data_IF_229278683818
#
_entry.id   IF_229278683818
#
_cell.length_a   1.000
_cell.length_b   1.000
_cell.length_c   1.000
_cell.angle_alpha   90.00
_cell.angle_beta   90.00
_cell.angle_gamma   90.00
#
_symmetry.space_group_name_H-M   'P 1'
#
loop_
_entity.id
_entity.type
_entity.pdbx_description
1 polymer ?
#
# COMPACT_ATOMS: atom_id res chain seq x y z
N UNK A 1 -8.50 27.14 13.73
CA UNK A 1 -8.67 26.79 14.98
C UNK A 1 -9.82 25.35 14.52
N UNK A 2 -9.40 24.31 14.12
CA UNK A 2 -10.40 23.19 13.25
C UNK A 2 -8.89 22.07 13.14
N UNK A 3 -8.03 22.10 13.92
CA UNK A 3 -6.75 21.34 13.92
C UNK A 3 -6.70 19.79 14.98
N UNK A 4 -7.43 20.16 16.27
CA UNK A 4 -7.19 19.20 17.36
C UNK A 4 -8.27 17.88 17.27
N UNK A 5 -9.32 17.45 16.42
CA UNK A 5 -10.21 16.46 16.38
C UNK A 5 -9.65 15.36 15.94
N UNK A 6 -8.54 15.22 15.22
CA UNK A 6 -7.91 13.98 14.56
C UNK A 6 -7.35 13.16 15.11
N UNK A 7 -6.96 13.35 16.19
CA UNK A 7 -5.83 12.51 17.33
C UNK A 7 -6.19 11.35 18.16
N UNK A 8 -7.45 11.21 18.15
CA UNK A 8 -8.17 9.70 18.73
C UNK A 8 -8.81 8.74 17.97
N UNK A 9 -8.49 8.85 16.41
CA UNK A 9 -8.76 7.24 15.74
C UNK A 9 -8.02 6.45 16.04
N UNK A 10 -8.29 5.34 17.76
CA UNK A 10 -7.68 4.71 17.71
C UNK A 10 -6.33 3.80 17.09
N UNK A 11 -5.55 3.13 17.21
CA UNK A 11 -5.12 2.08 15.86
C UNK A 11 -5.50 1.10 16.29
N UNK A 12 -6.65 0.52 17.46
CA UNK A 12 -8.04 -0.46 17.17
C UNK A 12 -8.90 -0.07 15.13
N UNK A 13 -8.81 1.01 15.33
CA UNK A 13 -9.24 1.37 13.64
C UNK A 13 -8.34 1.18 12.72
N UNK A 14 -7.31 1.21 12.79
CA UNK A 14 -5.72 0.66 12.04
C UNK A 14 -5.90 -0.74 11.55
N UNK A 15 -5.39 -1.06 13.25
CA UNK A 15 -5.84 -2.40 12.66
C UNK A 15 -6.88 -3.70 12.43
N UNK A 16 -8.01 -2.81 12.90
CA UNK A 16 -9.54 -3.11 11.88
C UNK A 16 -9.70 -3.23 10.66
N UNK A 17 -8.91 -1.63 10.15
CA UNK A 17 -9.74 -1.49 8.95
C UNK A 17 -8.17 -2.33 7.70
N UNK A 18 -7.42 -3.03 8.26
CA UNK A 18 -6.65 -3.70 7.70
C UNK A 18 -6.82 -5.24 7.25
N UNK A 19 -8.22 -5.09 8.07
CA UNK A 19 -9.14 -6.65 8.52
C UNK A 19 -10.51 -6.70 8.08
N UNK A 20 -10.79 -5.56 8.05
CA UNK A 20 -12.58 -5.47 7.51
C UNK A 20 -12.40 -5.16 5.57
N UNK A 21 -11.66 -6.31 4.84
CA UNK A 21 -12.49 -6.43 3.42
C UNK A 21 -13.91 -7.46 3.87
N UNK A 22 -15.10 -6.73 3.68
CA UNK A 22 -15.85 -7.37 3.21
C UNK A 22 -15.69 -7.78 1.73
N UNK A 23 -15.85 -9.43 1.36
CA UNK A 23 -15.99 -9.70 0.10
C UNK A 23 -14.44 -9.81 -0.87
N UNK A 24 -13.70 -10.43 0.14
CA UNK A 24 -12.68 -11.03 -0.27
C UNK A 24 -11.30 -10.42 -1.47
N UNK A 25 -11.53 -8.63 -1.52
CA UNK A 25 -10.57 -7.74 -2.16
C UNK A 25 -9.73 -7.50 -1.19
N UNK A 26 -8.46 -8.38 -1.61
CA UNK A 26 -7.51 -7.46 -0.44
C UNK A 26 -6.85 -5.88 -0.93
N UNK A 27 -7.53 -5.42 -1.61
CA UNK A 27 -6.68 -3.76 -2.57
C UNK A 27 -7.88 -2.91 -1.31
N UNK A 28 -7.11 -2.12 -1.18
CA UNK A 28 -7.49 -0.76 -0.03
C UNK A 28 -7.70 0.48 -0.97
N UNK A 29 -7.96 1.55 -0.69
CA UNK A 29 -8.22 2.67 -1.21
C UNK A 29 -6.52 3.35 -0.29
N UNK A 30 -6.03 2.26 0.52
CA UNK A 30 -4.68 2.90 1.04
C UNK A 30 -3.55 2.89 0.32
N UNK A 31 -3.91 0.93 -0.55
CA UNK A 31 -2.95 0.88 -1.60
C UNK A 31 -3.12 1.70 -3.00
N UNK A 32 -4.07 2.19 -3.36
CA UNK A 32 -4.38 3.15 -4.67
C UNK A 32 -3.81 4.27 -3.93
N UNK A 33 -3.45 4.93 -2.73
CA UNK A 33 -3.10 6.31 -2.71
C UNK A 33 -1.65 5.87 -2.35
N UNK A 34 -0.83 4.88 -1.96
CA UNK A 34 0.34 4.65 -2.36
C UNK A 34 0.94 4.58 -3.14
N UNK A 35 0.39 4.06 -4.59
CA UNK A 35 0.62 3.72 -6.22
C UNK A 35 0.13 5.12 -6.48
N UNK A 36 -0.29 6.13 -6.22
CA UNK A 36 -0.29 7.35 -6.68
C UNK A 36 0.76 8.41 -6.69
N UNK A 37 0.73 8.23 -5.40
CA UNK A 37 2.17 9.20 -4.54
C UNK A 37 2.97 8.99 -5.48
N UNK A 38 4.17 9.98 -4.99
CA UNK A 38 5.16 10.58 -6.21
C UNK A 38 6.44 10.64 -4.65
N UNK A 39 7.17 10.63 -4.74
CA UNK A 39 8.46 10.86 -3.61
C UNK A 39 9.68 11.84 -4.19
N UNK A 40 9.84 13.19 -3.82
CA UNK A 40 10.80 14.06 -4.27
C UNK A 40 12.12 13.51 -5.02
N UNK A 41 12.21 13.06 -5.80
CA UNK A 41 13.35 12.66 -6.23
C UNK A 41 14.07 13.06 -7.62
N UNK A 42 15.26 13.06 -8.03
CA UNK A 42 15.80 13.28 -9.03
C UNK A 42 17.52 13.61 -9.20
N UNK A 43 17.71 14.75 -9.27
CA UNK A 43 19.16 15.40 -9.49
C UNK A 43 19.20 16.10 -8.21
N UNK A 44 20.27 16.18 -8.38
CA UNK A 44 20.50 16.98 -6.74
C UNK A 44 20.01 18.82 -6.91
N UNK A 45 19.98 19.19 -7.94
CA UNK A 45 19.61 20.34 -8.37
C UNK A 45 18.17 20.45 -8.33
N UNK A 46 17.55 19.55 -9.03
CA UNK A 46 15.88 19.38 -8.77
C UNK A 46 15.59 19.48 -7.64
N UNK A 47 16.19 18.41 -6.81
CA UNK A 47 15.38 17.93 -5.37
C UNK A 47 16.17 19.51 -4.91
N UNK A 48 17.13 19.87 -4.55
CA UNK A 48 17.51 20.83 -3.93
C UNK A 48 16.36 22.28 -4.38
N UNK A 49 16.31 22.46 -5.99
CA UNK A 49 14.77 23.26 -5.86
C UNK A 49 13.12 22.93 -5.41
N UNK A 50 13.44 21.63 -4.74
CA UNK A 50 12.18 21.63 -4.12
C UNK A 50 11.02 21.14 -5.05
N UNK A 51 11.74 20.65 -6.08
CA UNK A 51 10.91 19.80 -7.88
C UNK A 51 10.68 21.11 -8.18
N UNK A 52 10.44 22.67 -8.19
CA UNK A 52 9.88 23.56 -8.74
C UNK A 52 10.85 24.09 -10.29
N UNK A 53 10.71 22.99 -11.15
CA UNK A 53 11.44 22.94 -12.16
C UNK A 53 11.03 23.39 -13.60
N UNK A 54 9.45 23.09 -13.45
CA UNK A 54 8.75 22.91 -14.84
C UNK A 54 8.83 24.03 -15.52
N UNK A 55 9.00 25.03 -15.08
CA UNK A 55 9.29 26.76 -15.90
C UNK A 55 10.68 26.52 -16.52
N UNK A 56 11.73 26.57 -15.42
CA UNK A 56 12.58 26.66 -15.39
C UNK A 56 13.64 25.64 -16.58
N UNK A 57 13.30 24.66 -16.41
CA UNK A 57 13.79 23.03 -17.35
C UNK A 57 15.52 23.21 -17.35
N UNK A 58 15.75 22.29 -18.03
CA UNK A 58 17.07 22.50 -18.36
C UNK A 58 17.79 21.23 -16.70
N UNK A 59 16.96 20.40 -16.62
CA UNK A 59 17.07 19.46 -15.95
C UNK A 59 16.41 18.03 -16.64
N UNK A 60 17.37 17.32 -16.37
CA UNK A 60 16.95 15.68 -16.87
C UNK A 60 15.66 15.33 -16.31
N UNK A 61 15.74 15.61 -14.86
CA UNK A 61 14.34 15.15 -14.10
C UNK A 61 13.13 15.94 -14.63
N UNK A 62 13.25 16.84 -15.47
CA UNK A 62 11.59 17.68 -15.80
C UNK A 62 11.33 16.52 -16.66
N UNK A 63 11.85 15.63 -17.43
CA UNK A 63 11.16 14.67 -17.87
C UNK A 63 10.05 14.37 -17.38
N UNK A 64 10.00 13.92 -16.58
CA UNK A 64 8.34 13.50 -15.20
C UNK A 64 7.66 14.47 -14.95
N UNK A 65 8.26 16.55 -14.93
CA UNK A 65 7.11 16.88 -14.53
C UNK A 65 6.22 17.96 -15.50
N UNK A 66 7.51 18.53 -16.08
CA UNK A 66 7.02 19.19 -17.43
C UNK A 66 8.00 18.80 -18.82
N UNK A 67 8.19 17.97 -19.45
CA UNK A 67 8.46 17.99 -20.91
C UNK A 67 9.22 18.30 -21.63
N UNK A 68 8.73 20.21 -21.77
CA UNK A 68 9.11 20.71 -22.61
C UNK A 68 10.58 21.75 -21.78
N UNK A 69 10.63 20.98 -20.26
CA UNK A 69 11.89 21.47 -19.34
C UNK A 69 13.32 20.75 -20.58
N UNK A 70 13.17 20.17 -21.02
CA UNK A 70 14.27 19.17 -22.08
C UNK A 70 14.99 19.99 -23.05
N UNK A 71 13.45 20.92 -24.02
CA UNK A 71 13.72 22.07 -25.06
C UNK A 71 14.49 22.69 -24.63
N UNK A 72 15.25 22.88 -23.51
CA UNK A 72 15.84 24.54 -23.24
C UNK A 72 17.49 23.79 -23.39
N UNK A 73 17.75 22.68 -23.72
CA UNK A 73 19.19 21.68 -24.01
C UNK A 73 19.38 22.17 -25.32
N UNK A 74 21.03 22.72 -24.81
CA UNK A 74 21.38 23.04 -26.23
C UNK A 74 22.92 22.47 -26.52
N UNK A 75 23.13 21.15 -25.76
CA UNK A 75 24.23 20.68 -25.95
C UNK A 75 23.77 19.02 -25.08
N UNK A 76 24.54 17.93 -25.72
CA UNK A 76 24.00 16.52 -24.75
C UNK A 76 24.18 16.60 -23.75
N UNK A 77 24.27 16.04 -22.89
CA UNK A 77 24.33 15.73 -21.43
C UNK A 77 23.87 14.59 -20.98
N UNK A 78 24.79 14.34 -19.93
CA UNK A 78 24.42 12.64 -19.18
C UNK A 78 24.42 13.19 -17.78
N UNK A 79 23.56 12.56 -16.92
CA UNK A 79 23.52 13.09 -15.39
C UNK A 79 23.17 11.36 -14.81
N UNK A 80 24.00 11.23 -13.74
CA UNK A 80 23.53 10.51 -12.18
C UNK A 80 24.02 10.78 -11.02
N UNK A 81 22.97 10.32 -10.46
CA UNK A 81 22.79 10.94 -8.97
C UNK A 81 22.40 9.82 -8.01
N UNK A 82 23.28 9.68 -6.54
CA UNK A 82 22.89 8.90 -5.80
C UNK A 82 22.50 9.73 -4.56
N UNK A 83 21.52 9.16 -4.12
CA UNK A 83 21.55 9.18 -2.46
C UNK A 83 21.61 8.35 -1.48
N UNK A 84 21.59 9.26 -0.04
CA UNK A 84 21.40 8.66 1.19
C UNK A 84 19.79 8.79 1.70
N UNK A 85 19.17 7.93 2.16
CA UNK A 85 17.65 8.28 2.12
C UNK A 85 17.52 7.28 4.19
N UNK A 86 17.50 8.64 4.87
CA UNK A 86 17.07 8.35 6.58
C UNK A 86 15.55 7.95 6.88
N UNK A 87 14.62 7.06 6.93
CA UNK A 87 13.75 6.84 7.34
C UNK A 87 13.20 6.57 8.40
N UNK A 88 12.58 7.68 9.60
CA UNK A 88 12.32 8.06 10.89
C UNK A 88 10.56 7.39 10.66
N UNK A 89 10.61 6.66 11.24
CA UNK A 89 8.85 6.21 12.13
C UNK A 89 9.21 6.18 13.11
N UNK A 90 7.60 7.01 13.75
CA UNK A 90 7.51 7.10 15.38
C UNK A 90 6.02 6.55 15.59
N UNK A 91 5.58 5.81 16.12
CA UNK A 91 4.45 5.28 16.75
C UNK A 91 4.07 5.39 18.03
N UNK A 92 2.74 5.74 18.10
CA UNK A 92 2.41 5.55 19.75
C UNK A 92 1.11 4.29 20.17
N UNK A 93 1.61 3.49 21.54
CA UNK A 93 0.67 2.95 21.22
C UNK A 93 0.27 3.18 23.08
N UNK A 94 -0.97 2.67 23.68
CA UNK A 94 -1.05 3.04 25.10
C UNK A 94 0.29 4.22 25.69
N UNK A 95 -0.10 5.73 25.03
CA UNK A 95 1.24 6.73 25.65
C UNK A 95 2.57 6.33 25.56
N UNK A 96 2.84 4.75 25.10
CA UNK A 96 4.15 4.84 24.72
C UNK A 96 5.15 5.17 23.47
N UNK A 97 6.02 5.65 22.70
CA UNK A 97 6.29 6.02 22.00
C UNK A 97 7.24 5.08 21.50
N UNK A 98 7.23 4.54 20.42
CA UNK A 98 8.04 3.68 19.21
C UNK A 98 8.76 4.22 18.32
N UNK A 99 10.14 3.93 18.03
CA UNK A 99 10.86 5.33 17.37
C UNK A 99 11.68 3.50 16.13
N UNK A 100 11.53 3.72 14.86
CA UNK A 100 11.85 2.55 13.85
C UNK A 100 12.73 3.61 12.55
N UNK A 101 13.87 3.51 12.62
CA UNK A 101 14.86 3.53 12.13
C UNK A 101 15.17 3.40 11.06
N UNK A 102 15.61 3.41 9.62
CA UNK A 102 16.27 2.66 8.21
C UNK A 102 17.03 4.04 8.03
N UNK A 103 18.03 3.34 7.64
CA UNK A 103 19.30 3.85 6.96
C UNK A 103 19.45 3.37 5.18
N UNK A 104 19.19 4.06 4.05
CA UNK A 104 19.35 2.91 3.11
C UNK A 104 20.20 4.00 1.74
N UNK A 105 20.84 3.51 1.38
CA UNK A 105 22.00 4.31 0.14
C UNK A 105 20.46 3.90 -1.24
N UNK A 106 20.78 5.13 -1.69
CA UNK A 106 19.53 4.82 -3.16
C UNK A 106 20.48 5.01 -4.42
N UNK A 107 19.87 4.56 -5.31
CA UNK A 107 20.70 5.59 -6.83
C UNK A 107 19.15 6.39 -7.49
N UNK A 108 19.28 7.30 -7.41
CA UNK A 108 18.04 8.18 -8.00
C UNK A 108 17.60 8.31 -9.02
N UNK A 109 19.13 8.52 -9.95
CA UNK A 109 18.64 8.37 -11.30
C UNK A 109 20.06 8.79 -12.56
N UNK A 110 19.52 8.11 -13.67
CA UNK A 110 20.33 8.11 -14.56
C UNK A 110 19.54 8.54 -15.99
N UNK A 111 20.39 8.97 -16.53
CA UNK A 111 19.90 9.90 -17.99
C UNK A 111 20.60 10.36 -18.93
N UNK A 112 20.34 10.69 -20.04
CA UNK A 112 20.86 11.33 -20.69
C UNK A 112 19.77 12.39 -21.98
N UNK A 113 20.25 13.36 -22.46
CA UNK A 113 19.90 13.92 -23.45
C UNK A 113 20.76 14.28 -24.52
N UNK A 114 20.09 13.78 -25.86
CA UNK A 114 20.87 14.49 -27.12
C UNK A 114 20.37 15.68 -28.23
N UNK A 115 20.77 16.83 -28.06
CA UNK A 115 20.46 18.02 -28.60
C UNK A 115 20.71 18.09 -29.69
N UNK A 116 19.75 17.89 -30.47
CA UNK A 116 20.13 18.47 -32.20
C UNK A 116 19.60 19.87 -32.96
N UNK A 117 20.68 20.35 -33.19
CA UNK A 117 20.46 21.93 -34.05
C UNK A 117 19.93 21.87 -35.44
N UNK A 118 18.88 22.73 -35.22
CA UNK A 118 18.25 22.19 -36.47
C UNK A 118 18.68 23.80 -37.69
N UNK A 119 18.59 24.66 -36.75
CA UNK A 119 18.90 26.13 -37.67
C UNK A 119 18.84 27.22 -36.60
N UNK A 120 19.90 28.06 -37.44
CA UNK A 120 19.51 29.76 -36.27
C UNK A 120 18.31 30.35 -37.12
N UNK A 121 18.06 30.50 -37.87
CA UNK A 121 16.91 31.20 -39.03
C UNK A 121 15.62 30.42 -38.98
N UNK A 122 15.48 29.24 -38.68
CA UNK A 122 14.51 28.59 -39.26
C UNK A 122 13.70 28.82 -37.61
N UNK A 123 12.41 28.90 -37.48
CA UNK A 123 11.53 28.56 -36.28
C UNK A 123 11.76 27.87 -35.16
N UNK A 124 12.12 26.49 -35.89
CA UNK A 124 12.28 25.24 -34.89
C UNK A 124 14.20 25.52 -34.86
N UNK A 125 14.55 25.68 -33.54
CA UNK A 125 16.00 26.34 -33.33
C UNK A 125 16.55 24.35 -32.91
N UNK A 126 15.80 23.76 -32.12
CA UNK A 126 16.40 22.46 -31.26
C UNK A 126 15.22 21.32 -31.40
N UNK A 127 15.59 20.12 -31.60
CA UNK A 127 15.05 19.21 -31.36
C UNK A 127 15.87 18.33 -30.17
N UNK A 128 15.30 17.68 -29.32
CA UNK A 128 16.12 17.55 -28.09
C UNK A 128 15.31 15.98 -27.97
N UNK A 129 16.10 14.78 -27.74
CA UNK A 129 15.74 13.52 -27.81
C UNK A 129 16.54 13.32 -26.13
N UNK A 130 15.58 12.94 -25.20
CA UNK A 130 16.48 12.11 -23.91
C UNK A 130 15.68 10.86 -23.39
N UNK A 131 16.41 10.41 -22.41
CA UNK A 131 15.78 9.41 -21.49
C UNK A 131 16.23 9.72 -19.69
N UNK A 132 15.39 9.14 -19.18
CA UNK A 132 15.77 9.22 -18.03
C UNK A 132 15.02 8.38 -16.91
N UNK A 133 16.14 7.38 -16.16
CA UNK A 133 15.51 6.71 -15.15
C UNK A 133 15.47 7.17 -14.10
N UNK A 134 14.62 7.27 -12.77
CA UNK A 134 14.63 7.48 -11.51
C UNK A 134 13.48 6.50 -10.82
N UNK A 135 14.02 6.70 -9.46
CA UNK A 135 12.74 6.14 -8.68
C UNK A 135 11.99 7.01 -7.97
N UNK A 136 10.62 7.17 -8.76
CA UNK A 136 9.94 7.57 -8.57
C UNK A 136 8.66 7.46 -6.98
N UNK A 137 8.90 6.37 -6.54
CA UNK A 137 8.69 6.37 -5.08
C UNK A 137 9.62 5.45 -4.33
N UNK A 138 9.83 5.37 -2.94
CA UNK A 138 9.95 4.60 -2.46
C UNK A 138 8.96 3.89 -1.15
N UNK A 139 8.91 2.93 -1.19
CA UNK A 139 8.04 1.90 0.11
C UNK A 139 8.98 1.42 1.62
N UNK A 140 9.81 2.31 1.03
CA UNK A 140 10.82 1.54 2.80
C UNK A 140 9.97 2.29 3.84
N UNK A 141 9.83 1.51 4.73
CA UNK A 141 8.81 1.70 6.19
C UNK A 141 9.12 1.07 7.27
N UNK A 142 9.47 0.94 8.62
CA UNK A 142 9.31 -0.01 9.74
C UNK A 142 8.33 0.86 10.55
N UNK A 143 7.66 -0.23 11.12
CA UNK A 143 6.81 -0.04 12.20
C UNK A 143 6.61 -0.94 13.33
N UNK A 144 6.63 -0.20 14.40
CA UNK A 144 7.03 -1.33 15.75
C UNK A 144 5.35 -1.11 16.89
N UNK A 145 5.22 -1.32 17.36
CA UNK A 145 4.34 -1.44 18.41
C UNK A 145 4.18 -2.04 19.81
N UNK A 146 4.33 -2.21 21.22
CA UNK A 146 3.78 -2.97 21.88
C UNK A 146 3.01 -2.39 23.21
N UNK A 147 2.28 -3.52 23.64
CA UNK A 147 1.53 -3.17 25.14
C UNK A 147 0.38 -4.29 25.41
N UNK A 148 -0.15 -3.77 26.39
CA UNK A 148 -1.44 -5.07 26.77
C UNK A 148 -2.66 -4.05 26.40
N UNK A 149 -3.50 -5.55 25.81
CA UNK A 149 -4.52 -5.88 25.50
C UNK A 149 -5.56 -4.66 26.18
N UNK A 150 -5.56 -5.19 27.28
CA UNK A 150 -6.90 -4.86 28.39
C UNK A 150 -7.61 -5.79 27.62
N UNK A 151 -9.02 -5.78 27.57
CA UNK A 151 -10.03 -6.51 27.22
C UNK A 151 -10.31 -7.10 25.43
N UNK A 152 -9.03 -6.73 25.09
CA UNK A 152 -9.24 -6.39 23.46
C UNK A 152 -8.30 -7.68 22.86
N UNK A 153 -8.33 -8.43 22.48
CA UNK A 153 -7.84 -9.52 21.31
C UNK A 153 -8.38 -9.31 20.44
N UNK A 154 -7.48 -9.84 19.24
CA UNK A 154 -7.55 -9.83 18.00
C UNK A 154 -8.78 -10.94 17.97
N UNK A 155 -8.38 -11.94 18.70
CA UNK A 155 -9.23 -12.87 19.05
C UNK A 155 -11.31 -12.91 18.52
N UNK A 156 -11.41 -11.76 19.67
CA UNK A 156 -13.03 -11.49 19.19
C UNK A 156 -13.00 -10.81 17.68
N UNK A 157 -12.37 -10.27 17.29
CA UNK A 157 -11.98 -9.99 15.97
C UNK A 157 -12.71 -11.09 14.72
N UNK A 158 -11.56 -12.16 15.12
CA UNK A 158 -11.57 -13.19 14.45
C UNK A 158 -13.10 -13.80 14.59
N UNK A 159 -13.47 -14.31 15.59
CA UNK A 159 -14.57 -14.88 16.00
C UNK A 159 -16.36 -13.70 15.16
N UNK A 160 -16.26 -12.54 15.45
CA UNK A 160 -16.82 -11.13 14.98
C UNK A 160 -17.01 -11.43 13.77
N UNK A 161 -15.92 -11.54 13.18
CA UNK A 161 -16.32 -12.11 11.31
C UNK A 161 -16.70 -13.49 11.04
N UNK A 162 -16.57 -13.96 12.07
CA UNK A 162 -16.80 -15.38 11.79
C UNK A 162 -18.19 -15.50 11.95
N UNK A 163 -18.78 -14.56 12.88
CA UNK A 163 -20.35 -14.77 13.30
C UNK A 163 -21.10 -14.53 12.11
N UNK A 164 -22.34 -15.06 11.66
CA UNK A 164 -23.00 -15.70 11.07
C UNK A 164 -22.62 -16.27 9.46
N UNK A 165 -21.40 -16.89 9.30
CA UNK A 165 -20.67 -17.69 8.54
C UNK A 165 -21.85 -19.05 9.13
N UNK A 166 -23.14 -19.83 8.57
CA UNK A 166 -23.66 -20.78 9.05
C UNK A 166 -22.75 -22.21 8.72
N UNK A 167 -21.82 -21.46 7.44
CA UNK A 167 -21.17 -22.99 6.91
C UNK A 167 -20.08 -22.80 6.51
N UNK A 168 -18.85 -23.19 6.85
CA UNK A 168 -17.32 -23.25 6.24
C UNK A 168 -17.54 -24.04 4.95
N UNK A 169 -17.37 -23.81 3.62
CA UNK A 169 -17.42 -24.67 2.44
C UNK A 169 -15.93 -25.26 2.54
N UNK A 170 -16.35 -26.30 1.17
CA UNK A 170 -14.87 -27.08 1.20
C UNK A 170 -13.84 -26.82 1.30
N UNK A 171 -13.74 -25.43 0.42
CA UNK A 171 -12.30 -24.37 0.15
C UNK A 171 -12.40 -23.12 0.65
N UNK A 172 -12.65 -22.47 2.04
CA UNK A 172 -13.03 -21.58 2.69
C UNK A 172 -11.89 -20.43 2.42
N UNK A 173 -10.91 -20.81 2.30
CA UNK A 173 -9.43 -20.07 1.43
C UNK A 173 -9.86 -19.55 0.28
N UNK A 174 -10.72 -19.94 -0.62
CA UNK A 174 -10.69 -19.26 -1.66
C UNK A 174 -12.50 -18.85 -1.65
N UNK A 175 -13.46 -18.86 -0.57
CA UNK A 175 -14.38 -18.75 -0.73
C UNK A 175 -14.42 -16.61 -0.05
N UNK A 176 -15.00 -15.52 -1.07
CA UNK A 176 -14.71 -14.33 -1.24
C UNK A 176 -16.01 -13.88 -0.03
N UNK A 177 -16.70 -14.76 0.19
CA UNK A 177 -17.37 -14.53 1.45
C UNK A 177 -16.81 -14.47 2.97
N UNK A 178 -15.59 -15.03 2.96
CA UNK A 178 -15.12 -15.30 4.01
C UNK A 178 -13.53 -14.71 4.49
N UNK A 179 -13.54 -13.73 5.31
CA UNK A 179 -11.94 -13.26 5.76
C UNK A 179 -11.02 -14.49 6.11
N UNK A 180 -9.69 -14.55 5.45
CA UNK A 180 -8.58 -15.79 5.97
C UNK A 180 -8.59 -15.14 7.71
N UNK A 181 -8.71 -14.03 7.92
CA UNK A 181 -8.35 -13.74 9.43
C UNK A 181 -9.24 -14.65 10.51
N UNK A 182 -10.40 -14.90 9.87
CA UNK A 182 -11.40 -15.72 10.39
C UNK A 182 -11.29 -17.35 10.63
N UNK A 183 -10.88 -17.40 9.05
CA UNK A 183 -10.14 -18.70 8.93
C UNK A 183 -9.21 -19.66 9.71
N UNK A 184 -7.92 -18.44 9.61
CA UNK A 184 -6.47 -18.70 9.76
C UNK A 184 -6.86 -19.27 11.49
N UNK A 185 -7.79 -18.23 12.58
CA UNK A 185 -8.29 -18.52 13.94
C UNK A 185 -8.85 -19.55 13.84
N UNK A 186 -9.74 -19.91 13.61
CA UNK A 186 -10.49 -21.18 13.62
C UNK A 186 -9.53 -21.94 13.52
N UNK A 187 -8.78 -22.52 12.51
CA UNK A 187 -7.89 -23.53 12.15
C UNK A 187 -6.90 -23.52 13.06
N UNK A 188 -6.51 -22.76 13.82
CA UNK A 188 -5.08 -22.77 14.89
C UNK A 188 -5.57 -22.55 16.05
N UNK A 189 -7.04 -23.04 16.32
CA UNK A 189 -7.63 -23.30 17.87
C UNK A 189 -8.00 -21.75 18.83
N UNK A 190 -8.02 -20.54 17.81
CA UNK A 190 -8.02 -19.15 18.30
C UNK A 190 -9.91 -18.90 18.61
N UNK A 191 -10.23 -19.10 17.71
CA UNK A 191 -11.90 -18.98 17.56
C UNK A 191 -12.31 -20.65 17.86
N UNK A 192 -13.48 -20.73 18.16
CA UNK A 192 -14.37 -21.92 17.86
C UNK A 192 -15.90 -21.52 17.76
N UNK A 193 -15.82 -22.35 16.81
CA UNK A 193 -17.88 -22.48 16.14
C UNK A 193 -18.66 -22.62 17.63
N UNK A 194 -18.23 -23.16 18.09
CA UNK A 194 -18.93 -23.94 19.21
C UNK A 194 -18.89 -23.30 20.64
N UNK A 195 -19.57 -22.83 21.48
CA UNK A 195 -19.64 -22.21 22.62
C UNK A 195 -19.68 -23.58 23.70
N UNK A 196 -18.31 -24.34 24.37
CA UNK A 196 -18.76 -25.29 25.16
C UNK A 196 -18.68 -25.14 26.47
N UNK A 197 -20.45 -25.28 27.28
CA UNK A 197 -20.85 -24.83 28.15
C UNK A 197 -21.13 -25.97 28.91
N UNK A 198 -21.26 -25.45 30.30
CA UNK A 198 -21.91 -26.96 31.39
C UNK A 198 -23.50 -26.40 31.47
N UNK A 199 -24.41 -27.43 31.55
CA UNK A 199 -25.67 -27.37 31.33
C UNK A 199 -26.68 -25.87 31.79
N UNK A 200 -25.45 -25.16 32.87
CA UNK A 200 -26.30 -24.01 33.38
C UNK A 200 -26.63 -23.00 32.96
N UNK A 201 -26.49 -22.67 31.75
CA UNK A 201 -27.05 -21.38 30.96
C UNK A 201 -27.32 -21.49 29.51
N UNK A 202 -27.82 -22.36 28.75
CA UNK A 202 -27.89 -22.45 27.06
C UNK A 202 -29.22 -22.89 26.48
N UNK A 203 -29.90 -22.61 25.54
CA UNK A 203 -30.76 -23.02 25.05
C UNK A 203 -30.04 -23.89 23.84
N UNK A 204 -30.52 -24.72 23.43
CA UNK A 204 -29.85 -26.05 22.69
C UNK A 204 -28.77 -27.12 23.33
N UNK A 205 -29.17 -27.01 24.57
CA UNK A 205 -27.75 -27.95 25.09
C UNK A 205 -27.77 -29.31 24.13
N UNK A 206 -26.46 -29.47 23.29
CA UNK A 206 -26.63 -30.75 22.09
C UNK A 206 -24.89 -31.21 22.87
N UNK A 207 -25.21 -32.86 23.81
CA UNK A 207 -24.23 -32.95 24.19
C UNK A 207 -22.66 -33.09 23.31
N UNK A 208 -21.66 -32.44 23.83
CA UNK A 208 -20.50 -32.62 23.12
C UNK A 208 -19.74 -33.99 23.06
N UNK A 209 -19.93 -34.43 22.34
CA UNK A 209 -19.77 -36.14 22.35
C UNK A 209 -18.08 -36.12 21.15
N UNK A 210 -17.54 -37.55 21.53
CA UNK A 210 -16.56 -37.97 20.15
C UNK A 210 -17.11 -40.07 20.43
N UNK A 211 -16.53 -40.65 19.04
CA UNK A 211 -16.53 -41.90 19.21
C UNK A 211 -15.28 -42.49 20.00
N UNK A 212 -15.21 -43.44 20.74
CA UNK A 212 -14.87 -44.19 21.37
C UNK A 212 -13.60 -45.61 20.15
N UNK A 213 -12.73 -46.01 21.03
CA UNK A 213 -12.75 -47.20 19.91
C UNK A 213 -12.92 -48.30 19.59
N UNK A 214 -14.43 -48.12 20.04
CA UNK A 214 -15.40 -49.42 20.20
C UNK A 214 -16.26 -48.88 19.39
N UNK A 215 -16.38 -47.39 18.50
CA UNK A 215 -16.91 -46.59 17.91
C UNK A 215 -18.43 -46.26 18.92
N UNK A 216 -18.65 -46.39 20.08
CA UNK A 216 -19.48 -45.55 20.97
C UNK A 216 -19.80 -44.13 21.67
N UNK A 217 -20.12 -43.92 21.46
CA UNK A 217 -20.26 -42.06 21.75
C UNK A 217 -20.37 -41.88 23.04
N UNK A 218 -19.52 -41.31 23.34
CA UNK A 218 -19.25 -40.86 25.23
C UNK A 218 -18.58 -39.11 24.88
N UNK A 219 -19.73 -38.86 25.89
CA UNK A 219 -19.55 -37.04 25.83
C UNK A 219 -18.54 -37.05 26.86
N UNK A 220 -17.83 -35.49 26.49
CA UNK A 220 -16.67 -35.24 26.99
C UNK A 220 -17.11 -34.09 28.15
N UNK A 221 -16.32 -34.64 28.71
CA UNK A 221 -16.38 -34.29 30.82
C UNK A 221 -15.12 -32.79 31.02
N UNK A 222 -15.07 -31.33 31.28
CA UNK A 222 -14.66 -30.50 31.86
C UNK A 222 -13.41 -31.50 32.71
N UNK A 223 -12.32 -30.69 33.23
CA UNK A 223 -10.94 -31.02 34.08
C UNK A 223 -12.17 -31.22 35.24
N UNK A 224 -13.25 -31.28 36.22
CA UNK A 224 -13.64 -31.25 37.20
C UNK A 224 -14.81 -32.25 37.09
N UNK A 225 -14.81 -32.92 35.86
CA UNK A 225 -15.53 -34.17 35.40
C UNK A 225 -17.19 -33.63 35.05
N UNK A 226 -17.18 -32.59 35.16
CA UNK A 226 -18.79 -32.36 34.28
C UNK A 226 -18.95 -32.62 32.62
N UNK A 227 -20.17 -33.09 32.13
CA UNK A 227 -20.13 -32.85 31.30
C UNK A 227 -20.40 -31.79 30.05
N UNK A 228 -19.84 -31.89 29.15
CA UNK A 228 -19.77 -30.27 28.39
C UNK A 228 -20.56 -30.96 27.02
N UNK A 229 -21.26 -29.39 26.74
CA UNK A 229 -22.89 -29.42 25.75
C UNK A 229 -21.82 -28.31 25.09
N UNK A 230 -22.52 -28.22 23.79
CA UNK A 230 -22.23 -27.31 22.61
C UNK A 230 -23.67 -26.66 22.01
N UNK A 231 -23.47 -25.18 22.08
CA UNK A 231 -24.44 -24.50 21.23
C UNK A 231 -23.44 -23.97 19.81
N UNK A 232 -23.99 -24.94 18.66
CA UNK A 232 -24.03 -24.33 17.37
C UNK A 232 -24.49 -22.95 16.94
N UNK A 233 -23.02 -22.08 16.09
CA UNK A 233 -23.34 -21.25 15.48
C UNK A 233 -22.88 -19.57 16.37
N UNK A 234 -22.44 -19.96 16.85
CA UNK A 234 -21.52 -19.10 17.86
C UNK A 234 -20.19 -18.67 18.02
N UNK A 235 -19.80 -17.73 17.62
CA UNK A 235 -17.92 -17.82 17.27
C UNK A 235 -17.20 -17.38 19.25
N UNK A 236 -16.68 -17.97 19.46
CA UNK A 236 -15.94 -17.25 20.91
C UNK A 236 -14.53 -16.68 20.46
N UNK A 237 -14.21 -15.72 20.58
CA UNK A 237 -12.69 -15.44 20.68
C UNK A 237 -12.01 -15.82 21.94
N UNK A 238 -10.70 -16.06 22.00
CA UNK A 238 -9.89 -16.59 23.35
C UNK A 238 -9.39 -15.52 24.14
N UNK A 239 -9.96 -15.53 25.36
CA UNK A 239 -8.75 -14.45 26.09
C UNK A 239 -8.35 -13.08 25.95
N UNK A 240 -8.73 -12.99 27.71
CA UNK A 240 -8.57 -11.46 27.67
C UNK A 240 -7.09 -11.40 28.31
N UNK A 241 -6.45 -9.39 28.55
CA UNK A 241 -5.72 -9.56 29.16
C UNK A 241 -4.28 -9.75 28.66
N UNK A 242 -4.04 -9.99 27.03
CA UNK A 242 -2.99 -10.32 26.44
C UNK A 242 -2.02 -9.14 26.44
N UNK A 243 -1.10 -9.37 26.27
CA UNK A 243 0.36 -8.33 26.12
C UNK A 243 0.59 -8.90 24.14
N UNK A 244 0.30 -7.52 23.52
CA UNK A 244 0.74 -7.67 21.90
C UNK A 244 1.82 -6.85 21.69
N UNK A 245 2.78 -7.43 20.40
CA UNK A 245 3.54 -7.03 19.76
C UNK A 245 3.14 -7.17 18.30
N UNK A 246 3.60 -5.52 17.70
CA UNK A 246 3.60 -5.50 16.23
C UNK A 246 4.79 -4.61 15.67
N UNK A 247 4.61 -5.95 14.41
CA UNK A 247 5.99 -5.44 13.65
C UNK A 247 5.59 -5.52 12.30
N UNK A 248 5.73 -4.26 11.54
CA UNK A 248 5.47 -4.13 10.21
C UNK A 248 6.55 -3.91 9.49
N UNK A 249 7.44 -4.13 8.70
CA UNK A 249 8.25 -3.53 7.39
C UNK A 249 7.63 -3.61 5.46
N UNK A 250 8.05 -2.70 5.54
CA UNK A 250 7.54 -1.99 4.05
C UNK A 250 8.70 -2.05 3.33
N UNK A 251 9.08 -2.75 2.10
CA UNK A 251 10.75 -2.59 1.08
C UNK A 251 9.75 -2.56 -0.04
N UNK A 252 10.83 -1.95 -1.15
CA UNK A 252 10.37 -2.09 -2.66
C UNK A 252 9.98 -0.56 -3.08
N UNK A 253 10.20 0.16 -4.26
CA UNK A 253 9.73 1.53 -4.78
C UNK A 253 8.69 0.83 -5.93
N UNK A 254 9.00 2.27 -7.04
CA UNK A 254 7.99 2.47 -7.86
C UNK A 254 9.20 3.05 -9.43
N UNK A 255 9.73 2.36 -10.16
CA UNK A 255 10.83 2.76 -10.91
C UNK A 255 10.33 3.41 -12.27
N UNK A 256 10.87 4.39 -12.43
CA UNK A 256 10.02 5.28 -13.66
C UNK A 256 11.19 5.81 -15.03
N UNK A 257 10.89 5.25 -15.89
CA UNK A 257 11.61 5.43 -17.33
C UNK A 257 10.57 6.07 -17.75
N UNK A 258 11.57 7.64 -18.30
CA UNK A 258 11.09 8.50 -19.26
C UNK A 258 11.69 8.67 -20.22
N UNK A 259 10.99 8.87 -21.90
CA UNK A 259 10.97 8.89 -22.74
C UNK A 259 10.55 9.97 -23.85
N UNK A 260 11.50 11.15 -23.60
CA UNK A 260 11.10 12.48 -24.08
C UNK A 260 11.69 12.98 -25.49
N UNK A 261 10.44 13.54 -25.83
CA UNK A 261 11.18 14.61 -27.23
C UNK A 261 10.82 15.53 -27.09
N UNK A 262 11.68 16.69 -27.17
CA UNK A 262 11.15 17.94 -27.40
C UNK A 262 11.70 19.32 -28.08
N UNK A 263 10.77 20.02 -28.32
CA UNK A 263 11.32 21.15 -29.42
C UNK A 263 11.60 22.45 -29.10
N UNK A 264 12.34 23.65 -29.59
CA UNK A 264 12.72 24.66 -29.04
C UNK A 264 12.39 26.00 -30.33
N UNK A 265 11.50 26.49 -30.14
CA UNK A 265 10.64 27.66 -30.91
C UNK A 265 11.06 28.79 -30.55
N UNK A 266 12.05 29.72 -31.32
CA UNK A 266 12.82 30.83 -31.37
C UNK A 266 13.25 31.04 -29.96
N UNK A 267 13.79 30.01 -28.97
CA UNK A 267 14.17 30.38 -27.46
C UNK A 267 12.96 31.07 -26.79
N UNK A 268 11.67 30.73 -27.30
CA UNK A 268 10.39 31.65 -26.75
C UNK A 268 9.72 30.45 -26.76
N UNK A 269 9.39 29.14 -27.19
CA UNK A 269 8.66 27.97 -27.14
C UNK A 269 8.74 27.13 -26.83
N UNK A 270 8.84 26.16 -26.20
CA UNK A 270 8.94 25.24 -26.05
C UNK A 270 7.95 23.93 -25.56
N UNK A 271 8.03 23.01 -26.22
CA UNK A 271 7.07 21.85 -26.63
C UNK A 271 7.76 20.66 -26.36
N UNK A 272 7.04 19.69 -25.17
CA UNK A 272 7.53 18.66 -24.88
C UNK A 272 6.86 17.69 -24.71
N UNK A 273 6.62 15.88 -24.71
CA UNK A 273 6.36 15.11 -25.11
C UNK A 273 6.58 14.35 -23.99
N UNK A 274 6.62 13.21 -23.24
CA UNK A 274 6.86 12.05 -22.39
C UNK A 274 6.50 11.10 -22.32
N UNK A 275 7.35 9.74 -22.94
CA UNK A 275 6.26 8.24 -22.43
C UNK A 275 6.65 8.00 -21.72
N UNK A 276 6.04 8.02 -20.36
CA UNK A 276 6.58 7.11 -19.07
C UNK A 276 5.80 5.60 -18.85
N UNK A 277 7.09 4.83 -18.48
CA UNK A 277 7.29 3.20 -18.20
C UNK A 277 7.45 3.52 -16.59
N UNK A 278 6.53 2.76 -15.85
CA UNK A 278 6.91 2.35 -14.37
C UNK A 278 6.55 0.90 -13.68
N UNK A 279 7.69 0.63 -13.27
CA UNK A 279 7.97 -0.53 -12.94
C UNK A 279 7.49 -0.94 -11.12
N UNK A 280 6.94 -1.44 -10.62
CA UNK A 280 6.13 -1.80 -9.03
C UNK A 280 6.61 -2.71 -9.16
N UNK A 281 7.56 -2.78 -7.63
CA UNK A 281 7.99 -3.83 -6.71
C UNK A 281 7.54 -3.10 -5.35
N UNK A 282 6.37 -3.75 -4.54
CA UNK A 282 6.07 -3.25 -3.29
C UNK A 282 5.94 -4.56 -2.30
N UNK A 283 6.46 -4.72 -1.29
CA UNK A 283 6.52 -6.09 -0.64
C UNK A 283 6.38 -5.29 1.00
N UNK A 284 5.45 -5.89 1.53
CA UNK A 284 5.50 -5.87 2.86
C UNK A 284 5.04 -6.76 3.67
N UNK A 285 5.74 -7.31 5.03
CA UNK A 285 5.75 -8.09 6.05
C UNK A 285 4.98 -7.53 6.84
N UNK A 286 4.27 -7.93 7.84
CA UNK A 286 3.59 -8.16 9.12
C UNK A 286 3.48 -9.02 10.00
N UNK A 287 3.83 -8.97 11.48
CA UNK A 287 3.99 -9.81 11.93
C UNK A 287 3.62 -9.41 13.76
N UNK A 288 2.26 -10.13 13.85
CA UNK A 288 1.37 -9.68 14.94
C UNK A 288 1.53 -10.61 16.07
N UNK A 289 1.81 -10.59 17.39
CA UNK A 289 1.57 -11.69 18.55
C UNK A 289 0.69 -11.13 19.50
N UNK A 290 -0.21 -12.06 20.00
CA UNK A 290 -0.14 -11.76 21.42
C UNK A 290 -0.20 -13.08 22.09
N UNK A 291 0.50 -12.45 23.52
CA UNK A 291 1.01 -13.24 24.88
C UNK A 291 -0.27 -13.23 26.41
N UNK A 292 -0.46 -14.63 26.11
CA UNK A 292 -1.98 -14.52 27.64
C UNK A 292 -1.53 -15.01 29.13
N UNK A 293 0.45 -15.01 29.08
CA UNK A 293 0.73 -16.16 29.81
C UNK A 293 0.28 -17.28 29.88
N UNK A 294 0.83 -18.05 31.03
CA UNK A 294 0.08 -19.62 31.26
C UNK A 294 0.79 -20.37 29.58
N UNK A 295 1.67 -20.12 29.43
CA UNK A 295 2.36 -20.61 27.65
C UNK A 295 1.05 -20.88 26.95
N UNK A 296 -0.04 -19.57 27.09
CA UNK A 296 -1.04 -19.41 25.90
C UNK A 296 -0.10 -18.16 25.05
N UNK A 297 -0.15 -18.47 23.58
CA UNK A 297 0.35 -17.43 22.72
C UNK A 297 -0.10 -17.50 21.32
N UNK A 298 -0.19 -16.24 20.50
CA UNK A 298 -0.11 -17.14 18.85
C UNK A 298 0.14 -15.78 18.39
N UNK A 299 1.22 -16.01 17.40
CA UNK A 299 1.43 -14.52 16.07
C UNK A 299 0.64 -15.48 14.76
N UNK A 300 0.55 -13.93 14.01
CA UNK A 300 0.03 -14.17 13.07
C UNK A 300 1.06 -13.18 12.03
N UNK A 301 1.18 -13.60 10.67
CA UNK A 301 2.23 -13.42 9.81
C UNK A 301 1.61 -13.38 8.55
N UNK A 302 1.94 -11.92 8.18
CA UNK A 302 1.51 -12.01 6.36
C UNK A 302 2.68 -11.39 6.01
N UNK A 303 2.48 -11.54 4.34
CA UNK A 303 3.22 -10.87 3.11
C UNK A 303 2.82 -10.77 2.00
N UNK A 304 2.54 -9.28 1.85
CA UNK A 304 1.79 -8.95 1.10
C UNK A 304 2.87 -8.46 0.22
N UNK A 305 2.85 -8.10 -1.54
CA UNK A 305 3.24 -8.11 -2.63
C UNK A 305 2.72 -7.59 -3.60
N UNK A 306 2.59 -6.51 -3.86
CA UNK A 306 2.39 -5.95 -5.37
C UNK A 306 3.24 -5.82 -6.19
N UNK A 307 3.19 -6.21 -7.71
CA UNK A 307 3.87 -6.14 -8.98
C UNK A 307 3.33 -5.93 -10.06
N UNK A 308 4.15 -5.36 -10.99
CA UNK A 308 3.67 -5.05 -11.96
C UNK A 308 4.10 -4.09 -13.31
N UNK A 309 3.47 -3.52 -13.91
CA UNK A 309 4.04 -2.56 -14.80
C UNK A 309 2.90 -1.05 -14.97
N UNK A 310 3.66 -0.32 -15.32
CA UNK A 310 2.47 0.85 -15.77
C UNK A 310 3.18 2.03 -16.85
N UNK A 311 2.06 2.46 -17.79
CA UNK A 311 2.62 3.31 -18.66
C UNK A 311 1.59 4.82 -18.38
N UNK A 312 2.19 5.55 -19.01
CA UNK A 312 1.60 7.39 -19.18
C UNK A 312 1.65 7.71 -20.29
N UNK A 313 1.39 9.19 -20.48
CA UNK A 313 1.77 9.94 -21.48
C UNK A 313 1.90 12.08 -21.06
N UNK A 314 2.87 12.58 -20.77
CA UNK A 314 2.68 13.69 -20.51
C UNK A 314 3.11 14.66 -21.64
N UNK A 315 2.76 15.75 -21.38
CA UNK A 315 2.61 16.85 -22.42
C UNK A 315 3.48 17.90 -21.46
N UNK A 316 3.78 18.88 -21.62
CA UNK A 316 4.91 20.19 -21.89
C UNK A 316 4.87 21.22 -22.44
N UNK A 317 4.83 22.65 -22.12
CA UNK A 317 4.96 23.42 -22.95
C UNK A 317 5.75 24.65 -21.72
N UNK A 318 6.38 25.27 -22.22
CA UNK A 318 7.41 26.64 -21.47
C UNK A 318 7.09 27.46 -22.46
N UNK A 319 7.05 28.75 -22.33
CA UNK A 319 6.83 29.81 -22.97
C UNK A 319 7.26 30.77 -21.94
N UNK A 320 8.29 32.04 -22.89
CA UNK A 320 9.01 33.22 -22.43
C UNK A 320 7.57 34.31 -23.26
N UNK A 321 6.88 34.68 -22.25
CA UNK A 321 6.32 35.96 -23.06
C UNK A 321 6.74 37.06 -23.56
N UNK A 322 7.92 37.54 -23.14
CA UNK A 322 8.63 39.06 -22.78
C UNK A 322 9.98 38.60 -23.48
N UNK A 323 10.04 39.19 -24.87
CA UNK A 323 11.44 39.35 -25.51
C UNK A 323 12.78 39.83 -24.47
N UNK A 324 12.84 40.55 -23.59
CA UNK A 324 13.74 41.09 -23.39
C UNK A 324 13.68 40.35 -21.76
N UNK A 325 12.85 39.59 -21.24
CA UNK A 325 12.66 39.23 -19.83
C UNK A 325 12.91 38.18 -19.92
N UNK A 326 13.76 37.44 -18.84
CA UNK A 326 13.88 36.15 -18.33
C UNK A 326 12.79 35.53 -17.85
N UNK A 327 11.36 36.04 -17.88
CA UNK A 327 10.59 35.44 -17.39
C UNK A 327 9.81 34.06 -17.93
N UNK A 328 9.59 32.76 -17.28
CA UNK A 328 9.02 31.99 -18.05
C UNK A 328 7.69 31.37 -17.52
N UNK A 329 6.60 31.28 -18.23
CA UNK A 329 5.50 30.11 -17.69
C UNK A 329 6.02 28.47 -18.57
N UNK A 330 5.39 28.15 -17.02
CA UNK A 330 5.36 26.53 -17.62
C UNK A 330 4.09 25.49 -17.59
N UNK A 331 3.56 25.23 -18.53
CA UNK A 331 2.03 24.24 -18.17
C UNK A 331 2.60 22.48 -18.64
N UNK A 332 1.54 21.92 -17.57
CA UNK A 332 2.45 20.50 -18.35
C UNK A 332 0.58 19.57 -17.73
N UNK A 333 0.30 18.62 -18.73
CA UNK A 333 -0.79 17.70 -18.29
C UNK A 333 0.00 16.26 -18.47
N UNK A 334 -0.59 15.77 -17.49
CA UNK A 334 -0.23 13.87 -17.85
C UNK A 334 -1.16 13.21 -17.96
N UNK A 335 -1.35 12.58 -18.56
CA UNK A 335 -2.57 11.53 -18.42
C UNK A 335 -2.42 10.40 -17.36
N UNK A 336 -3.39 9.84 -16.61
CA UNK A 336 -3.54 8.78 -15.63
C UNK A 336 -2.46 7.59 -15.90
N UNK A 337 -1.76 7.30 -14.71
CA UNK A 337 -0.78 6.22 -14.74
C UNK A 337 -1.93 5.09 -15.05
N UNK A 338 -1.49 4.18 -16.35
CA UNK A 338 -2.46 2.80 -16.65
C UNK A 338 -1.61 1.90 -15.71
N UNK A 339 -1.96 1.15 -14.70
CA UNK A 339 -1.31 0.08 -13.85
C UNK A 339 -1.77 -1.28 -14.03
N UNK A 340 -0.94 -1.97 -14.66
CA UNK A 340 -1.46 -3.52 -14.34
C UNK A 340 -0.78 -4.70 -13.36
N UNK A 341 -1.44 -5.00 -12.92
CA UNK A 341 -0.71 -5.56 -11.04
C UNK A 341 -1.40 -6.99 -10.81
N UNK A 342 -0.47 -7.31 -10.18
CA UNK A 342 -0.68 -8.78 -9.45
C UNK A 342 -0.26 -8.50 -7.77
N UNK A 343 -1.13 -8.63 -7.09
CA UNK A 343 -1.57 -8.77 -5.86
C UNK A 343 -1.34 -10.08 -5.20
N UNK A 344 -0.15 -10.50 -4.49
CA UNK A 344 -0.45 -11.66 -3.95
C UNK A 344 -0.09 -11.43 -2.48
N UNK A 345 -0.78 -12.71 -2.15
CA UNK A 345 -0.36 -12.80 -0.44
C UNK A 345 -0.76 -14.35 0.11
N UNK A 346 -0.11 -14.06 1.46
CA UNK A 346 0.02 -15.28 2.01
C UNK A 346 0.15 -15.08 3.44
N UNK A 347 -0.62 -16.30 4.31
CA UNK A 347 -0.50 -15.59 5.83
C UNK A 347 -0.55 -17.03 6.43
N UNK A 348 0.55 -16.95 7.77
CA UNK A 348 1.18 -18.02 9.11
C UNK A 348 0.45 -17.39 9.85
N UNK A 349 -0.71 -18.16 10.64
CA UNK A 349 -0.52 -18.44 12.32
C UNK A 349 0.29 -19.57 12.96
N UNK A 350 1.06 -19.22 14.05
CA UNK A 350 1.18 -20.04 15.08
C UNK A 350 0.77 -19.83 16.43
N UNK A 351 0.15 -20.78 16.96
CA UNK A 351 -0.54 -20.66 18.25
C UNK A 351 -0.39 -21.69 19.04
N UNK A 352 -0.03 -21.50 20.34
CA UNK A 352 -0.15 -22.26 21.39
C UNK A 352 -1.19 -22.17 22.60
N UNK A 353 -2.37 -23.08 22.73
CA UNK A 353 -3.35 -22.61 22.86
C UNK A 353 -3.91 -24.02 23.90
N UNK A 354 -4.84 -23.55 25.07
CA UNK A 354 -5.34 -24.45 26.26
C UNK A 354 -6.22 -25.71 25.42
N UNK A 355 -6.02 -26.60 25.13
CA UNK A 355 -7.44 -27.30 25.05
C UNK A 355 -8.59 -27.35 25.84
N UNK A 356 -9.53 -26.97 26.16
CA UNK A 356 -10.63 -26.86 27.30
C UNK A 356 -11.03 -28.09 27.56
N UNK A 357 -10.85 -29.42 27.12
CA UNK A 357 -11.16 -30.50 27.19
C UNK A 357 -9.91 -31.28 27.94
N UNK A 358 -8.96 -31.54 27.65
CA UNK A 358 -8.10 -32.07 28.58
C UNK A 358 -6.95 -30.86 29.05
N UNK A 359 -7.32 -29.90 29.20
CA UNK A 359 -6.26 -28.74 30.15
C UNK A 359 -4.77 -28.91 29.45
N UNK A 360 -4.50 -29.15 28.34
CA UNK A 360 -2.88 -29.24 27.87
C UNK A 360 -2.95 -28.13 26.79
N UNK A 361 -1.92 -27.81 27.13
CA UNK A 361 -1.37 -26.59 25.78
C UNK A 361 -0.96 -27.59 24.47
N UNK A 362 -1.56 -26.86 23.23
CA UNK A 362 -2.27 -27.66 21.92
C UNK A 362 -1.41 -26.52 21.03
N UNK A 363 -0.03 -26.59 20.15
CA UNK A 363 -0.03 -26.05 19.19
C UNK A 363 -0.37 -26.45 17.89
N UNK A 364 -0.73 -25.15 17.64
CA UNK A 364 -0.70 -25.55 15.84
C UNK A 364 -0.04 -24.39 14.60
N UNK A 365 0.74 -24.95 13.59
CA UNK A 365 0.89 -24.47 12.34
C UNK A 365 0.40 -24.31 11.15
N UNK A 366 -0.51 -23.15 11.23
CA UNK A 366 -1.45 -23.06 10.49
C UNK A 366 -1.30 -21.87 9.08
N UNK A 367 -0.72 -22.62 8.07
CA UNK A 367 -0.31 -22.19 6.43
C UNK A 367 -1.54 -21.50 5.59
N UNK A 368 -1.71 -20.15 5.03
CA UNK A 368 -2.78 -20.27 4.14
C UNK A 368 -2.34 -21.04 2.74
N UNK A 369 -0.99 -20.68 2.10
CA UNK A 369 -0.53 -21.63 1.17
C UNK A 369 -0.43 -23.05 0.80
N UNK A 370 -0.86 -23.97 2.42
CA UNK A 370 -1.06 -25.13 1.92
C UNK A 370 -2.62 -25.34 1.88
N UNK A 371 -3.21 -24.63 1.80
CA UNK A 371 -5.07 -25.14 1.96
C UNK A 371 -5.23 -23.88 0.79
N UNK A 372 -4.65 -23.92 -0.27
CA UNK A 372 -5.11 -23.03 -1.57
C UNK A 372 -4.60 -24.04 -2.50
N UNK A 373 -5.62 -23.96 -3.47
CA UNK A 373 -5.34 -24.50 -4.55
C UNK A 373 -4.12 -24.83 -5.53
N UNK A 374 -3.15 -25.61 -5.55
CA UNK A 374 -1.91 -25.28 -6.51
C UNK A 374 -0.19 -24.96 -4.52
N UNK A 375 -0.66 -25.26 -3.93
CA UNK A 375 -0.32 -24.93 -2.85
C UNK A 375 1.02 -23.29 -3.39
N UNK A 376 0.39 -22.42 -3.24
CA UNK A 376 1.62 -21.21 -3.21
C UNK A 376 0.05 -19.79 -2.41
N UNK A 377 1.17 -18.73 -2.93
CA UNK A 377 0.35 -17.15 -2.71
C UNK A 377 -0.81 -17.38 -3.50
N UNK A 378 -2.05 -16.59 -2.73
CA UNK A 378 -2.87 -16.50 -3.61
C UNK A 378 -2.47 -15.14 -4.39
N UNK A 379 -3.01 -15.40 -5.96
CA UNK A 379 -2.85 -13.93 -6.62
C UNK A 379 -3.70 -13.60 -7.34
N UNK A 380 -3.84 -12.27 -6.66
CA UNK A 380 -5.20 -11.23 -7.40
C UNK A 380 -5.04 -9.96 -8.39
N UNK A 381 -4.96 -10.29 -9.84
CA UNK A 381 -4.54 -9.42 -11.09
C UNK A 381 -5.69 -8.85 -11.12
N UNK A 382 -5.21 -7.11 -10.69
CA UNK A 382 -5.78 -6.16 -11.01
C UNK A 382 -5.30 -5.17 -11.80
N UNK A 383 -6.21 -4.06 -12.86
CA UNK A 383 -5.48 -2.87 -12.78
C UNK A 383 -5.76 -1.66 -12.41
N UNK A 384 -5.34 -0.45 -12.04
CA UNK A 384 -4.93 0.59 -11.12
C UNK A 384 -4.59 1.68 -11.75
N UNK A 385 -5.85 2.91 -12.06
CA UNK A 385 -5.71 4.31 -12.66
C UNK A 385 -5.77 5.16 -11.82
N UNK A 386 -4.41 5.83 -12.14
CA UNK A 386 -4.23 6.87 -11.33
C UNK A 386 -4.99 8.30 -11.28
N UNK A 387 -5.07 9.25 -10.84
CA UNK A 387 -5.89 10.71 -11.14
C UNK A 387 -4.62 11.05 -12.74
N UNK A 388 -5.55 12.01 -13.24
CA UNK A 388 -5.01 13.22 -14.32
C UNK A 388 -4.01 14.60 -13.42
N UNK A 389 -3.16 14.36 -13.73
CA UNK A 389 -2.39 15.34 -13.25
C UNK A 389 -2.09 16.79 -14.03
N UNK A 390 -1.99 17.95 -13.57
CA UNK A 390 -1.90 19.29 -13.55
C UNK A 390 -1.52 20.30 -13.38
N UNK A 391 -0.14 20.72 -13.93
CA UNK A 391 0.34 21.51 -13.81
C UNK A 391 1.13 22.85 -13.89
N UNK A 392 1.07 23.62 -13.08
CA UNK A 392 1.12 25.40 -13.46
C UNK A 392 2.64 25.63 -12.67
N UNK A 393 3.84 26.46 -13.59
CA UNK A 393 5.12 26.75 -13.17
C UNK A 393 5.46 28.30 -13.74
N UNK A 394 5.90 28.77 -12.61
CA UNK A 394 6.56 30.45 -13.05
C UNK A 394 8.05 30.21 -12.57
N UNK A 395 9.03 30.79 -13.96
CA UNK A 395 10.55 30.81 -13.98
C UNK A 395 10.95 32.02 -13.86
N UNK A 396 11.80 32.33 -12.98
CA UNK A 396 12.76 33.95 -13.20
C UNK A 396 14.11 33.29 -12.86
N UNK A 397 15.09 33.98 -14.12
CA UNK A 397 16.73 33.77 -13.67
C UNK A 397 17.17 35.35 -13.19
N UNK A 398 18.01 35.13 -12.65
CA UNK A 398 18.42 36.63 -12.44
C UNK A 398 19.70 37.17 -12.43
N UNK A 399 20.54 37.19 -13.97
CA UNK A 399 21.86 37.18 -14.84
C UNK A 399 22.34 35.61 -14.47
N UNK A 400 23.35 35.05 -13.93
CA UNK A 400 24.16 33.59 -14.24
C UNK A 400 24.27 33.15 -12.62
N UNK A 401 23.41 33.72 -11.43
CA UNK A 401 23.93 33.88 -10.11
C UNK A 401 22.52 33.04 -9.35
N UNK A 402 21.08 33.42 -9.69
CA UNK A 402 20.06 33.28 -9.13
C UNK A 402 19.04 32.70 -10.18
N UNK A 403 18.16 31.43 -9.78
CA UNK A 403 17.31 31.19 -10.41
C UNK A 403 16.02 31.16 -9.08
N UNK A 404 15.21 31.48 -10.04
CA UNK A 404 13.70 31.28 -8.75
C UNK A 404 12.31 30.70 -9.68
N UNK A 405 12.18 29.63 -9.30
CA UNK A 405 11.03 29.02 -9.51
C UNK A 405 9.71 28.46 -8.28
N UNK A 406 8.83 28.62 -9.14
CA UNK A 406 7.20 28.76 -8.19
C UNK A 406 6.69 27.08 -9.38
N UNK A 407 6.17 26.37 -8.58
CA UNK A 407 5.75 25.09 -9.38
C UNK A 407 3.88 24.85 -8.23
N UNK A 408 3.12 24.62 -8.99
CA UNK A 408 2.01 24.18 -8.24
C UNK A 408 0.99 23.03 -9.13
N UNK A 409 0.86 21.45 -8.29
CA UNK A 409 0.52 20.69 -8.83
C UNK A 409 -0.56 20.14 -8.39
N UNK A 410 -2.11 20.23 -8.98
CA UNK A 410 -3.28 20.04 -9.15
C UNK A 410 -3.36 17.96 -9.55
N UNK A 411 -4.21 16.94 -8.91
CA UNK A 411 -4.38 15.84 -8.70
C UNK A 411 -5.71 15.72 -8.39
N UNK A 412 -6.73 15.17 -8.93
CA UNK A 412 -7.98 14.34 -7.85
C UNK A 412 -8.00 13.01 -7.21
N UNK A 413 -7.65 12.88 -6.29
CA UNK A 413 -8.03 11.19 -5.81
C UNK A 413 -8.94 10.74 -5.87
N UNK A 414 -10.26 11.47 -6.49
CA UNK A 414 -11.90 10.76 -6.50
C UNK A 414 -11.78 10.17 -7.88
N UNK A 415 -10.55 10.23 -8.57
CA UNK A 415 -10.99 9.85 -9.83
C UNK A 415 -10.01 8.79 -9.95
N UNK A 416 -9.44 8.16 -9.09
CA UNK A 416 -8.73 6.55 -8.84
C UNK A 416 -9.57 5.51 -9.01
N UNK A 417 -8.98 4.58 -10.18
CA UNK A 417 -10.30 3.13 -10.23
C UNK A 417 -9.34 2.19 -10.03
N UNK A 418 -9.98 1.72 -9.29
CA UNK A 418 -9.73 -0.14 -9.77
C UNK A 418 -10.79 -0.97 -10.45
N UNK A 419 -10.07 -1.86 -11.31
CA UNK A 419 -10.99 -2.71 -12.39
C UNK A 419 -10.15 -3.91 -12.46
N UNK A 420 -10.84 -5.04 -12.81
CA UNK A 420 -10.58 -6.20 -13.05
C UNK A 420 -9.65 -6.49 -14.64
N UNK A 421 -8.77 -7.36 -14.75
CA UNK A 421 -7.85 -7.29 -16.27
C UNK A 421 -9.12 -7.88 -17.42
N UNK A 422 -10.24 -7.39 -17.04
CA UNK A 422 -11.13 -7.49 -18.55
C UNK A 422 -11.30 -5.99 -18.30
N UNK A 423 -11.33 -4.69 -17.60
CA UNK A 423 -11.34 -3.66 -17.52
C UNK A 423 -12.89 -2.83 -16.65
N UNK A 424 -13.59 -4.05 -16.10
CA UNK A 424 -14.82 -3.50 -15.40
C UNK A 424 -14.44 -3.17 -14.07
N UNK A 425 -15.39 -2.43 -13.67
CA UNK A 425 -15.14 -1.71 -12.51
C UNK A 425 -16.16 -2.34 -11.52
N UNK A 426 -17.12 -3.11 -12.23
CA UNK A 426 -17.68 -3.72 -10.86
C UNK A 426 -17.47 -4.80 -9.51
N UNK A 427 -16.58 -5.25 -9.97
CA UNK A 427 -15.75 -6.31 -9.31
C UNK A 427 -15.23 -5.19 -7.80
N UNK A 428 -14.95 -3.87 -8.18
CA UNK A 428 -14.26 -3.00 -7.11
C UNK A 428 -15.24 -2.01 -7.13
N UNK A 429 -16.43 -2.08 -6.57
CA UNK A 429 -17.43 -1.20 -6.54
C UNK A 429 -17.34 -0.28 -5.18
N UNK A 430 -16.71 -1.09 -3.96
CA UNK A 430 -16.64 -0.74 -2.99
C UNK A 430 -15.70 0.19 -2.43
N UNK A 431 -14.51 0.15 -3.44
CA UNK A 431 -13.01 0.72 -3.29
C UNK A 431 -13.19 1.72 -3.95
N UNK A 432 -14.11 2.11 -5.23
CA UNK A 432 -14.33 2.96 -6.10
C UNK A 432 -14.85 4.15 -5.51
N UNK A 433 -16.51 3.33 -5.06
CA UNK A 433 -17.09 4.39 -4.05
C UNK A 433 -16.92 5.09 -3.31
N UNK A 434 -15.10 4.03 -2.41
CA UNK A 434 -14.56 5.07 -1.44
C UNK A 434 -13.62 6.28 -1.73
N UNK A 435 -13.01 5.65 -2.89
CA UNK A 435 -12.46 6.67 -3.58
C UNK A 435 -12.94 7.97 -4.10
N UNK A 436 -14.08 7.52 -4.11
CA UNK A 436 -15.35 8.84 -4.84
C UNK A 436 -15.18 9.98 -3.18
N UNK A 437 -14.84 9.60 -2.60
CA UNK A 437 -14.42 9.99 -0.66
C UNK A 437 -13.82 11.35 -1.30
N UNK A 438 -12.58 11.12 -1.67
CA UNK A 438 -11.88 11.85 -1.27
C UNK A 438 -11.62 13.09 -2.43
N UNK A 439 -13.39 13.44 -2.42
CA UNK A 439 -13.00 14.90 -3.37
C UNK A 439 -12.38 16.17 -1.66
N UNK A 440 -11.55 16.63 -2.99
CA UNK A 440 -11.20 18.03 -1.76
C UNK A 440 -9.24 17.74 -1.46
N UNK A 441 -9.07 16.56 -1.62
CA UNK A 441 -7.59 16.35 -1.42
C UNK A 441 -6.91 16.44 -2.62
N UNK A 442 -5.79 17.26 -2.52
CA UNK A 442 -5.25 17.54 -3.92
C UNK A 442 -3.63 18.17 -2.92
#
# INVERSE_FOLDING_TARGET
MVLTGMKKISVLTALGMLMIAPWGMAQTIYDGAKLTGKDLNGTARFVGMGGAMGALGGDISTMGTNPAGIGLYRSNDVMTSFGLSLYGNESQYLGKKFNSDLTKGDFNNIGFVFSSKIGNETPLRFVNFGFNYHKAKSFNNNMRMEGNLGLYSQTYLMASQAAGIEKWGDSPYTDNGIGWLSILGADAGLIRDITIHDKTGGVNNIPYTYKDEQGKEVQYKDINGNPLYISPGHFEGMLDNGYANFHSEERGGIDQYDFNVSFNFNDRVYLGLTLGAYSVDYNKYTFYGEDYGNDEKYNLQSWNRIKGSGFDVKFGAIIRPFEYSPFRVGLAIHTPIFYSLDYKTSAQVISDVMDVVTGEIKGYDVKSWDNLPGKGDMILPFDFQTPWTYNVSLGYTVGKSLALGAEYEYQDYSSMKFKDTEGNSSAYEFENSTTSMLKGVS
#
